data_IF_598645960164
#
_entry.id   IF_598645960164
#
_cell.length_a   1.000
_cell.length_b   1.000
_cell.length_c   1.000
_cell.angle_alpha   90.00
_cell.angle_beta   90.00
_cell.angle_gamma   90.00
#
_symmetry.space_group_name_H-M   'P 1'
#
loop_
_entity.id
_entity.type
_entity.pdbx_description
1 polymer ?
#
# COMPACT_ATOMS: atom_id res chain seq x y z
N UNK A 1 3.49 -12.39 13.45
CA UNK A 1 3.42 -11.90 13.03
C UNK A 1 2.27 -10.14 13.19
N UNK A 2 1.14 -10.80 13.35
CA UNK A 2 -0.16 -9.84 13.63
C UNK A 2 -0.32 -9.56 15.29
N UNK A 3 0.67 -10.24 15.69
CA UNK A 3 0.86 -9.52 17.40
C UNK A 3 2.05 -8.96 17.71
N UNK A 4 2.99 -9.23 16.48
CA UNK A 4 4.32 -8.21 16.23
C UNK A 4 4.06 -6.81 16.25
N UNK A 5 2.92 -6.84 15.12
CA UNK A 5 2.47 -5.50 14.59
C UNK A 5 1.67 -4.75 15.48
N UNK A 6 0.70 -5.24 15.78
CA UNK A 6 -0.11 -5.10 17.47
C UNK A 6 0.97 -4.49 18.51
N UNK A 7 2.14 -4.62 18.89
CA UNK A 7 2.61 -4.71 19.80
C UNK A 7 3.74 -3.48 19.70
N UNK A 8 4.13 -3.37 18.26
CA UNK A 8 5.58 -2.64 17.94
C UNK A 8 5.15 -1.36 17.22
N UNK A 9 3.97 -1.62 16.14
CA UNK A 9 3.34 -0.65 14.98
C UNK A 9 2.34 0.41 15.57
N UNK A 10 1.73 0.32 16.66
CA UNK A 10 0.37 1.14 16.70
C UNK A 10 0.97 2.74 16.75
N UNK A 11 2.03 3.15 17.68
CA UNK A 11 2.38 4.58 17.39
C UNK A 11 2.47 5.10 16.18
N UNK A 12 3.31 4.42 15.58
CA UNK A 12 3.52 4.24 14.14
C UNK A 12 2.59 4.70 13.46
N UNK A 13 1.41 3.89 13.07
CA UNK A 13 0.22 3.74 12.76
C UNK A 13 -0.82 4.56 12.76
N UNK A 14 -0.89 5.24 14.28
CA UNK A 14 -1.62 6.46 14.77
C UNK A 14 -1.10 7.79 14.12
N UNK A 15 1.03 7.63 13.80
CA UNK A 15 1.00 9.05 13.04
C UNK A 15 0.49 8.99 11.84
N UNK A 16 1.05 7.82 11.02
CA UNK A 16 0.38 7.75 9.87
C UNK A 16 -1.43 8.04 9.03
N UNK A 17 -1.31 7.57 10.61
CA UNK A 17 -3.21 7.92 10.35
C UNK A 17 -3.98 9.20 10.80
N UNK A 18 -3.11 10.03 11.50
CA UNK A 18 -3.20 11.46 11.53
C UNK A 18 -2.97 12.20 10.38
N UNK A 19 -1.61 11.96 9.88
CA UNK A 19 -1.13 12.61 8.03
C UNK A 19 -2.12 11.92 7.11
N UNK A 20 -3.06 11.12 7.22
CA UNK A 20 -3.41 10.85 6.03
C UNK A 20 -5.08 11.43 6.35
N UNK A 21 -5.47 11.66 8.08
CA UNK A 21 -6.96 12.44 8.06
C UNK A 21 -6.73 13.87 7.60
N UNK A 22 -5.34 14.38 7.97
CA UNK A 22 -5.19 15.83 7.83
C UNK A 22 -5.28 16.04 6.15
N UNK A 23 -5.10 14.50 5.16
CA UNK A 23 -4.48 15.04 3.69
C UNK A 23 -6.24 14.85 2.93
N UNK A 24 -6.78 14.29 3.46
CA UNK A 24 -8.72 13.84 3.39
C UNK A 24 -9.18 14.80 4.14
N UNK A 25 -9.21 15.51 4.86
CA UNK A 25 -10.00 16.64 5.76
C UNK A 25 -9.93 17.17 4.84
N UNK A 26 -8.39 17.92 4.13
CA UNK A 26 -8.34 18.98 3.47
C UNK A 26 -8.70 19.17 2.37
N UNK A 27 -8.89 18.13 1.74
CA UNK A 27 -9.92 17.83 0.10
C UNK A 27 -8.57 17.06 -0.60
N UNK A 28 -7.36 16.63 -0.34
CA UNK A 28 -6.66 15.74 -0.75
C UNK A 28 -6.47 14.27 -0.96
N UNK A 29 -5.81 13.58 -1.56
CA UNK A 29 -5.71 12.53 -2.04
C UNK A 29 -4.70 11.23 -1.47
N UNK A 30 -4.97 10.49 -0.74
CA UNK A 30 -3.93 9.71 -0.78
C UNK A 30 -3.94 8.56 -1.52
N UNK A 31 -2.90 9.30 -2.66
CA UNK A 31 -2.38 8.12 -3.54
C UNK A 31 -1.84 6.26 -3.09
N UNK A 32 -2.54 5.45 -3.66
CA UNK A 32 -1.62 4.22 -3.51
C UNK A 32 -0.94 3.36 -4.56
N UNK A 33 0.09 2.89 -4.14
CA UNK A 33 1.05 2.17 -5.58
C UNK A 33 1.91 0.68 -4.67
N UNK A 34 1.59 -0.29 -5.86
CA UNK A 34 2.37 -1.57 -5.26
C UNK A 34 2.47 -2.27 -6.85
N UNK A 35 3.44 -3.33 -6.60
CA UNK A 35 3.83 -4.14 -7.53
C UNK A 35 3.64 -5.85 -7.27
N UNK A 36 3.58 -6.21 -8.35
CA UNK A 36 2.58 -7.75 -7.87
C UNK A 36 1.67 -7.81 -6.90
N UNK A 37 1.97 -8.91 -5.93
CA UNK A 37 1.17 -9.59 -4.62
C UNK A 37 1.24 -8.19 -3.82
N UNK A 38 2.12 -7.11 -4.29
CA UNK A 38 2.12 -5.51 -3.14
C UNK A 38 0.90 -4.98 -3.52
N UNK A 39 0.37 -5.13 -4.94
CA UNK A 39 -1.02 -4.44 -4.96
C UNK A 39 -2.21 -4.98 -4.32
N UNK A 40 -1.94 -6.22 -3.87
CA UNK A 40 -3.51 -7.03 -3.21
C UNK A 40 -4.01 -6.06 -2.19
N UNK A 41 -3.12 -5.74 -1.28
CA UNK A 41 -3.69 -4.46 0.00
C UNK A 41 -4.30 -3.57 -1.04
N UNK A 42 -3.84 -2.55 -2.08
CA UNK A 42 -4.93 -1.76 -2.61
C UNK A 42 -6.29 -2.21 -3.13
N UNK A 43 -6.05 -3.07 -3.74
CA UNK A 43 -7.53 -4.24 -4.34
C UNK A 43 -8.44 -4.44 -3.30
N UNK A 44 -8.06 -4.67 -2.07
CA UNK A 44 -8.77 -4.85 -0.89
C UNK A 44 -9.16 -3.85 -0.16
N UNK A 45 -8.58 -2.71 -0.31
CA UNK A 45 -9.04 -1.35 0.36
C UNK A 45 -10.08 -0.26 -1.20
N UNK A 46 -9.88 -0.99 -1.92
CA UNK A 46 -10.68 -0.36 -3.36
C UNK A 46 -10.81 -0.65 -4.31
N UNK A 47 -12.26 -0.65 -4.71
CA UNK A 47 -13.32 -0.28 -4.35
C UNK A 47 -14.15 -1.71 -3.35
N UNK A 48 -14.10 -1.21 -1.65
CA UNK A 48 -15.29 -2.02 -1.44
C UNK A 48 -16.42 -1.91 -0.50
N UNK A 49 -16.89 -2.31 0.21
CA UNK A 49 -18.18 -1.99 1.01
C UNK A 49 -17.19 -2.09 2.34
N UNK A 50 -17.73 -1.01 3.28
CA UNK A 50 -16.74 -0.56 4.70
C UNK A 50 -15.78 0.04 4.03
N UNK A 51 -15.47 0.35 3.12
CA UNK A 51 -14.51 1.25 2.95
C UNK A 51 -14.61 2.51 2.81
N UNK A 52 -13.72 3.01 2.65
CA UNK A 52 -14.10 5.34 2.48
C UNK A 52 -13.13 5.78 1.21
N UNK A 53 -14.12 6.97 0.79
CA UNK A 53 -12.92 7.47 -0.25
C UNK A 53 -11.86 8.25 0.71
N UNK A 54 -11.16 8.44 -0.34
CA UNK A 54 -10.09 9.27 -0.13
C UNK A 54 -8.56 9.26 -0.07
N UNK A 55 -8.81 7.62 -0.88
CA UNK A 55 -8.21 6.64 -1.19
C UNK A 55 -7.80 6.63 -2.75
N UNK A 56 -6.85 6.82 -3.85
CA UNK A 56 -6.67 6.73 -4.77
C UNK A 56 -5.96 5.30 -5.69
N UNK A 57 -5.97 4.58 -6.26
CA UNK A 57 -5.36 3.34 -6.48
C UNK A 57 -4.35 3.70 -8.03
N UNK A 58 -3.24 3.57 -7.73
CA UNK A 58 -2.47 3.56 -9.08
C UNK A 58 -2.07 2.39 -9.56
N UNK A 59 -3.14 1.90 -10.52
CA UNK A 59 -2.66 0.22 -10.46
C UNK A 59 -2.28 0.51 -12.24
N UNK A 60 -0.96 0.12 -12.39
CA UNK A 60 -0.29 0.00 -13.48
C UNK A 60 -0.22 -1.77 -13.71
N UNK A 61 -1.21 -2.46 -15.22
CA UNK A 61 -1.59 -3.39 -15.56
C UNK A 61 -0.25 -4.33 -15.53
N UNK A 62 0.58 -4.21 -16.07
CA UNK A 62 2.02 -5.11 -16.81
C UNK A 62 2.24 -5.47 -15.39
N UNK A 63 2.62 -4.21 -13.80
CA UNK A 63 2.94 -4.71 -12.67
C UNK A 63 1.98 -5.60 -11.82
N UNK A 64 0.60 -5.82 -12.42
CA UNK A 64 -0.56 -6.02 -10.99
C UNK A 64 -1.12 -6.98 -11.57
N UNK A 65 -1.76 -7.06 -13.02
CA UNK A 65 -2.21 -8.16 -13.51
C UNK A 65 -1.64 -9.22 -14.52
N UNK A 66 -0.27 -9.27 -14.49
CA UNK A 66 0.52 -9.67 -15.47
C UNK A 66 0.14 -11.35 -15.70
N UNK A 67 0.14 -11.76 -15.28
CA UNK A 67 -0.48 -13.16 -15.11
C UNK A 67 -1.84 -13.78 -16.01
N UNK A 68 -2.91 -12.22 -15.95
CA UNK A 68 -4.22 -12.53 -16.45
C UNK A 68 -3.71 -11.92 -18.23
N UNK A 69 -2.94 -11.01 -17.96
CA UNK A 69 -3.13 -10.21 -19.35
C UNK A 69 -1.71 -10.26 -20.29
N UNK A 70 -0.77 -10.58 -19.62
CA UNK A 70 0.43 -11.29 -20.32
C UNK A 70 0.57 -13.27 -20.39
N UNK A 71 -0.35 -13.72 -19.53
CA UNK A 71 -0.20 -15.12 -19.79
C UNK A 71 0.76 -16.07 -18.34
N UNK A 72 1.10 -17.36 -18.58
CA UNK A 72 1.96 -17.62 -17.96
C UNK A 72 3.37 -16.98 -18.03
N UNK A 73 3.87 -16.16 -19.03
CA UNK A 73 5.17 -16.13 -19.34
C UNK A 73 4.95 -14.86 -18.51
N UNK A 74 3.96 -14.27 -18.22
CA UNK A 74 3.87 -12.48 -17.33
C UNK A 74 4.33 -12.63 -16.22
N UNK A 75 5.06 -13.81 -15.60
CA UNK A 75 5.74 -13.34 -14.45
C UNK A 75 7.02 -13.08 -14.67
N UNK A 76 7.47 -13.73 -15.67
CA UNK A 76 9.21 -13.26 -15.97
C UNK A 76 9.16 -11.67 -16.50
N UNK A 77 8.05 -11.25 -17.15
CA UNK A 77 7.81 -9.51 -17.72
C UNK A 77 7.92 -8.82 -16.78
N UNK A 78 6.97 -8.90 -16.03
CA UNK A 78 6.87 -8.79 -14.15
C UNK A 78 7.83 -8.20 -13.51
N UNK A 79 9.00 -9.41 -13.32
CA UNK A 79 10.29 -9.53 -12.44
C UNK A 79 11.21 -8.34 -13.06
N UNK A 80 11.05 -8.48 -14.87
CA UNK A 80 12.04 -8.25 -15.08
C UNK A 80 11.56 -6.38 -15.01
N UNK A 81 10.50 -5.97 -15.40
CA UNK A 81 9.55 -4.47 -15.38
C UNK A 81 9.92 -4.10 -13.67
N UNK A 82 9.60 -4.37 -12.81
CA UNK A 82 9.52 -4.05 -11.50
C UNK A 82 10.98 -3.59 -11.46
N UNK A 83 12.10 -3.82 -12.37
CA UNK A 83 13.89 -3.70 -11.60
C UNK A 83 14.04 -2.20 -12.86
N UNK A 84 13.32 -1.73 -13.75
CA UNK A 84 13.66 -0.91 -14.32
C UNK A 84 13.63 0.43 -14.26
N UNK A 85 15.07 0.96 -14.05
CA UNK A 85 14.89 2.40 -13.61
C UNK A 85 13.79 3.26 -14.79
N UNK A 86 13.30 4.54 -14.31
CA UNK A 86 12.98 5.12 -15.11
C UNK A 86 11.56 4.93 -15.60
N UNK A 87 10.50 3.79 -15.18
CA UNK A 87 9.66 3.14 -15.68
C UNK A 87 8.53 3.68 -14.39
N UNK A 88 8.99 3.67 -13.48
CA UNK A 88 8.05 4.53 -12.08
C UNK A 88 8.47 5.60 -12.23
N UNK A 89 9.06 6.57 -12.80
CA UNK A 89 8.68 7.69 -13.61
C UNK A 89 7.47 8.12 -14.60
N UNK A 90 8.01 7.06 -15.30
CA UNK A 90 6.79 7.29 -16.65
C UNK A 90 5.67 6.91 -16.23
N UNK A 91 5.46 6.08 -14.90
CA UNK A 91 4.11 6.02 -14.58
C UNK A 91 3.52 7.51 -13.89
N UNK A 92 4.39 8.12 -13.36
CA UNK A 92 4.07 9.26 -12.37
C UNK A 92 3.85 9.97 -13.28
N UNK A 93 4.31 10.37 -14.87
CA UNK A 93 3.80 11.38 -15.86
C UNK A 93 2.45 10.96 -16.09
N UNK A 94 2.02 9.84 -16.40
CA UNK A 94 0.91 9.43 -16.47
C UNK A 94 -0.26 9.87 -15.83
N UNK A 95 -0.40 10.42 -14.38
CA UNK A 95 -1.31 11.07 -13.40
C UNK A 95 -0.85 12.52 -13.30
N UNK A 96 -2.32 13.18 -12.90
CA UNK A 96 -2.38 14.78 -11.85
C UNK A 96 -1.75 14.63 -10.67
N UNK A 97 -1.06 15.14 -9.83
CA UNK A 97 -0.90 15.09 -8.73
C UNK A 97 -0.86 16.50 -8.12
N UNK A 98 -1.24 16.67 -6.66
CA UNK A 98 -1.36 17.80 -5.93
C UNK A 98 0.13 17.92 -4.96
N UNK A 99 0.43 18.39 -4.54
CA UNK A 99 2.06 18.70 -3.88
C UNK A 99 1.09 18.39 -2.28
N UNK A 100 -0.03 18.41 -2.02
CA UNK A 100 -0.53 18.40 -0.35
C UNK A 100 -1.40 16.48 -0.35
N UNK A 101 -0.87 16.07 -1.85
CA UNK A 101 -1.46 14.71 -2.17
C UNK A 101 -0.25 13.82 -1.21
N UNK A 102 -0.74 12.88 -0.55
CA UNK A 102 -0.23 11.89 0.08
C UNK A 102 0.26 10.50 -1.45
N UNK A 103 1.20 10.02 -0.94
CA UNK A 103 1.98 8.22 -1.59
C UNK A 103 1.83 7.52 -0.76
N UNK A 104 1.50 6.02 -0.45
CA UNK A 104 1.55 4.86 -0.17
C UNK A 104 1.78 4.09 -0.69
N UNK A 105 2.53 3.52 -0.40
CA UNK A 105 3.45 2.78 -1.34
C UNK A 105 3.59 1.14 -0.64
N UNK A 106 3.31 -0.21 -0.97
CA UNK A 106 3.35 -0.83 -0.39
C UNK A 106 4.65 -1.81 -1.34
N UNK A 107 5.50 -2.60 -0.21
CA UNK A 107 6.59 -3.06 -0.67
C UNK A 107 7.31 -4.09 0.18
N UNK A 108 7.53 -5.11 0.24
CA UNK A 108 7.94 -6.23 0.85
C UNK A 108 9.20 -6.17 1.57
N UNK A 109 10.43 -5.82 0.22
CA UNK A 109 11.89 -5.84 0.16
C UNK A 109 12.21 -4.05 0.20
N UNK A 110 11.07 -3.57 -0.06
CA UNK A 110 11.87 -1.56 -0.72
C UNK A 110 12.87 -1.90 -1.33
N UNK A 111 13.40 -3.08 -2.22
CA UNK A 111 14.96 -3.13 -3.35
C UNK A 111 14.61 -2.40 -4.68
N UNK A 112 13.14 -3.01 -5.67
CA UNK A 112 12.86 -3.13 -6.44
C UNK A 112 12.83 -1.16 -7.39
N UNK A 113 13.45 -1.05 -8.43
CA UNK A 113 13.78 0.02 -8.85
C UNK A 113 12.05 1.32 -9.38
N UNK A 114 11.50 0.51 -9.20
CA UNK A 114 10.29 1.58 -10.02
C UNK A 114 9.50 1.60 -8.56
N UNK A 115 9.38 0.94 -7.48
CA UNK A 115 8.70 1.78 -6.23
C UNK A 115 9.60 2.73 -5.52
N UNK A 116 10.94 2.74 -6.08
CA UNK A 116 11.86 3.73 -6.10
C UNK A 116 11.88 5.18 -6.31
N UNK A 117 11.54 4.95 -7.80
CA UNK A 117 11.18 5.97 -9.10
C UNK A 117 10.20 6.34 -8.66
N UNK A 118 8.89 5.67 -7.92
CA UNK A 118 7.34 6.24 -8.14
C UNK A 118 7.47 6.88 -6.67
N UNK A 119 8.60 6.60 -5.32
CA UNK A 119 8.78 7.05 -4.36
C UNK A 119 9.47 9.02 -4.85
N UNK A 120 10.93 8.75 -5.31
CA UNK A 120 11.27 9.76 -5.89
C UNK A 120 10.46 11.07 -6.63
N UNK A 121 9.67 10.76 -7.42
CA UNK A 121 8.66 11.05 -8.43
C UNK A 121 7.77 11.76 -7.34
N UNK A 122 7.21 11.30 -6.39
CA UNK A 122 6.38 11.87 -5.49
C UNK A 122 7.02 13.01 -4.83
N UNK A 123 8.17 12.67 -4.44
CA UNK A 123 9.45 13.90 -3.47
C UNK A 123 9.11 14.92 -4.36
N UNK A 124 9.72 14.61 -5.86
CA UNK A 124 9.94 15.83 -6.84
C UNK A 124 8.92 16.50 -6.59
N UNK A 125 7.26 16.67 -7.09
CA UNK A 125 6.29 17.03 -6.84
C UNK A 125 5.39 17.62 -5.31
N UNK A 126 6.75 17.22 -4.67
CA UNK A 126 6.00 17.72 -2.70
C UNK A 126 5.45 16.82 -2.09
N UNK A 127 5.10 16.15 -2.20
CA UNK A 127 4.26 14.94 -1.79
C UNK A 127 5.26 14.59 -0.66
N UNK A 128 4.03 13.92 0.34
CA UNK A 128 5.11 12.63 1.16
C UNK A 128 4.70 11.13 0.82
N UNK A 129 5.72 10.47 1.28
CA UNK A 129 5.75 9.09 1.19
C UNK A 129 5.89 7.98 2.39
N UNK A 130 4.82 7.40 2.18
CA UNK A 130 4.27 6.43 3.58
C UNK A 130 4.76 5.39 2.71
N UNK A 131 5.68 4.01 3.07
CA UNK A 131 5.68 3.11 3.30
C UNK A 131 5.30 2.00 3.93
N UNK A 132 4.69 0.98 3.24
CA UNK A 132 4.34 -0.44 4.45
C UNK A 132 5.00 -1.54 3.82
N UNK A 133 5.60 -2.40 4.58
CA UNK A 133 6.83 -3.64 3.65
C UNK A 133 7.56 -3.74 5.70
N UNK A 134 8.48 -4.73 4.85
CA UNK A 134 9.25 -5.50 6.44
C UNK A 134 10.64 -4.31 6.60
N UNK A 135 10.41 -3.57 7.41
CA UNK A 135 11.71 -2.54 7.17
C UNK A 135 12.47 -2.89 8.11
N UNK A 136 11.96 -3.60 9.11
CA UNK A 136 13.19 -4.08 10.22
C UNK A 136 13.74 -5.14 9.89
N UNK A 137 13.44 -6.26 8.56
CA UNK A 137 13.95 -7.56 8.25
C UNK A 137 14.89 -7.30 6.50
N UNK A 138 14.44 -5.93 6.12
CA UNK A 138 15.20 -5.56 4.56
C UNK A 138 15.36 -4.58 4.72
N UNK A 139 15.35 -3.52 5.70
CA UNK A 139 15.32 -2.05 5.58
C UNK A 139 17.00 -1.81 4.79
N UNK A 140 17.87 -2.45 5.14
CA UNK A 140 19.13 -2.99 5.04
C UNK A 140 19.92 -3.09 3.60
N UNK A 141 19.35 -3.97 2.96
CA UNK A 141 19.12 -4.28 1.82
C UNK A 141 19.54 -3.26 0.75
N UNK A 142 20.43 -3.52 -0.17
CA UNK A 142 20.70 -3.23 -1.30
C UNK A 142 19.39 -3.01 -2.33
N UNK A 143 19.49 -1.14 -3.02
CA UNK A 143 18.44 -1.32 -3.49
C UNK A 143 18.95 -1.87 -4.97
N UNK A 144 18.02 -2.09 -5.63
CA UNK A 144 17.89 -2.52 -7.38
C UNK A 144 17.97 -0.95 -8.15
N UNK A 145 18.45 0.03 -8.03
CA UNK A 145 18.38 1.51 -8.13
C UNK A 145 20.00 2.00 -8.04
N UNK A 146 19.98 2.95 -9.20
CA UNK A 146 21.36 3.44 -9.29
C UNK A 146 21.40 4.72 -8.14
N UNK A 147 20.23 5.57 -7.54
CA UNK A 147 20.25 6.45 -6.79
C UNK A 147 20.83 6.11 -5.25
N UNK A 148 20.74 4.46 -4.83
CA UNK A 148 22.02 4.00 -3.70
C UNK A 148 21.05 3.92 -2.40
N UNK A 149 19.73 4.14 -2.57
CA UNK A 149 18.90 4.21 -1.40
C UNK A 149 17.77 3.15 -1.49
N UNK A 150 17.53 2.57 -0.23
CA UNK A 150 16.55 1.10 -0.52
C UNK A 150 14.82 2.60 -0.26
N UNK A 151 13.98 2.06 -0.50
CA UNK A 151 12.81 2.29 -0.44
C UNK A 151 12.49 3.04 0.85
N UNK A 152 12.46 2.32 1.91
CA UNK A 152 12.59 2.28 3.53
C UNK A 152 13.12 3.94 3.84
N UNK A 153 14.92 3.98 3.64
CA UNK A 153 15.45 4.98 3.65
C UNK A 153 14.96 6.45 2.50
N UNK A 154 14.20 6.23 1.66
CA UNK A 154 13.64 7.57 1.27
C UNK A 154 12.06 8.07 1.89
N UNK A 155 11.60 7.71 2.19
CA UNK A 155 10.21 7.81 2.94
C UNK A 155 10.19 8.34 3.70
N UNK A 156 8.90 9.07 3.94
CA UNK A 156 8.53 10.13 5.37
C UNK A 156 7.89 9.06 6.67
N UNK A 157 7.59 8.47 6.17
CA UNK A 157 7.12 7.30 7.22
C UNK A 157 7.23 5.54 6.95
N UNK A 158 7.26 5.15 7.87
CA UNK A 158 7.11 3.59 7.63
C UNK A 158 6.42 2.98 8.48
N UNK A 159 5.49 1.87 7.62
CA UNK A 159 4.62 0.97 8.90
C UNK A 159 5.65 -0.43 8.89
N UNK A 160 6.17 -1.17 9.96
CA UNK A 160 6.87 -2.33 9.26
C UNK A 160 5.29 -3.35 9.53
N UNK A 161 5.59 -4.12 8.51
CA UNK A 161 4.94 -5.10 8.58
C UNK A 161 5.47 -6.40 9.32
N UNK A 162 6.54 -6.44 9.81
CA UNK A 162 6.88 -7.42 10.44
C UNK A 162 7.11 -8.49 10.22
N UNK A 163 6.95 -8.81 8.74
CA UNK A 163 7.17 -10.09 8.13
C UNK A 163 8.76 -10.61 7.91
N UNK A 164 9.34 -12.12 8.30
CA UNK A 164 10.31 -12.68 7.63
C UNK A 164 10.91 -11.77 6.46
N UNK A 165 12.30 -12.38 6.24
CA UNK A 165 13.20 -11.76 5.35
C UNK A 165 12.79 -12.25 4.12
N UNK A 166 12.15 -14.11 4.29
CA UNK A 166 12.00 -14.54 2.77
C UNK A 166 10.38 -14.73 2.64
N UNK A 167 10.07 -14.12 3.98
CA UNK A 167 8.40 -13.89 3.20
C UNK A 167 7.51 -15.21 3.84
N UNK A 168 7.89 -16.34 3.08
CA UNK A 168 7.44 -17.47 3.22
C UNK A 168 7.67 -18.12 4.67
N UNK A 169 6.84 -18.61 5.58
CA UNK A 169 7.11 -18.92 6.85
C UNK A 169 7.33 -20.34 7.55
N UNK A 170 6.40 -21.50 6.47
CA UNK A 170 6.39 -22.40 7.10
C UNK A 170 7.24 -23.59 6.63
N UNK A 171 8.00 -24.45 7.78
CA UNK A 171 8.99 -24.97 6.95
C UNK A 171 8.66 -26.77 6.95
N UNK A 172 8.49 -27.30 5.78
CA UNK A 172 7.99 -28.28 5.18
C UNK A 172 9.38 -29.68 5.49
N UNK A 173 8.41 -30.55 5.77
CA UNK A 173 9.96 -31.55 6.38
C UNK A 173 9.82 -32.29 4.77
N UNK A 174 10.98 -32.12 5.11
CA UNK A 174 12.10 -33.35 4.09
C UNK A 174 11.65 -32.11 2.60
N UNK A 175 11.81 -31.01 2.56
CA UNK A 175 11.72 -29.92 1.71
C UNK A 175 12.63 -28.82 2.10
N UNK A 176 13.37 -28.23 1.06
CA UNK A 176 14.13 -27.12 0.83
C UNK A 176 13.25 -26.45 1.55
N UNK A 177 12.41 -25.56 0.34
CA UNK A 177 11.61 -24.32 0.38
C UNK A 177 10.33 -24.21 1.12
N UNK A 178 9.99 -23.35 1.82
CA UNK A 178 9.16 -22.65 2.79
C UNK A 178 8.31 -22.50 1.67
N UNK A 179 6.49 -22.72 2.51
CA UNK A 179 5.25 -22.15 2.08
C UNK A 179 5.14 -21.25 2.77
N UNK A 180 3.99 -20.76 2.18
CA UNK A 180 3.08 -19.30 2.86
C UNK A 180 3.60 -18.22 3.29
N UNK A 181 3.53 -17.67 2.50
CA UNK A 181 3.97 -16.11 2.29
C UNK A 181 3.17 -15.29 3.35
N UNK A 182 3.32 -14.07 3.90
CA UNK A 182 2.55 -13.50 4.89
C UNK A 182 2.62 -12.32 4.69
N UNK A 183 3.75 -11.86 3.95
CA UNK A 183 3.64 -9.85 3.84
C UNK A 183 2.19 -8.89 2.76
N UNK A 184 1.19 -10.07 2.07
CA UNK A 184 0.32 -9.77 1.71
C UNK A 184 -0.70 -9.47 3.00
N UNK A 185 -0.71 -10.59 3.77
CA UNK A 185 -1.47 -10.43 5.07
C UNK A 185 -1.47 -9.55 6.09
N UNK A 186 -0.29 -9.37 6.41
CA UNK A 186 0.44 -8.45 6.97
C UNK A 186 -0.01 -6.83 6.65
N UNK A 187 0.31 -6.79 5.28
CA UNK A 187 -0.10 -5.02 4.39
C UNK A 187 -1.53 -5.11 4.91
N UNK A 188 -2.44 -5.90 4.46
CA UNK A 188 -3.86 -6.28 4.39
C UNK A 188 -4.66 -5.76 5.98
N UNK A 189 -3.93 -6.33 7.21
CA UNK A 189 -3.50 -5.77 8.45
C UNK A 189 -3.58 -4.76 8.66
N UNK A 190 -1.93 -4.37 8.45
CA UNK A 190 -1.81 -2.43 8.58
C UNK A 190 -2.71 -1.27 7.71
N UNK A 191 -3.23 -2.27 6.75
CA UNK A 191 -3.90 -1.02 5.73
C UNK A 191 -5.31 -0.73 6.69
N UNK A 192 -6.05 -1.99 6.78
CA UNK A 192 -7.54 -2.25 8.23
C UNK A 192 -7.05 -0.89 9.43
N UNK A 193 -6.00 -1.56 9.94
CA UNK A 193 -5.36 -0.72 10.96
C UNK A 193 -5.27 1.12 11.11
N UNK A 194 -5.16 1.06 9.71
CA UNK A 194 -4.87 2.48 9.69
C UNK A 194 -6.02 3.37 9.28
N UNK A 195 -6.69 2.30 8.28
CA UNK A 195 -8.32 2.88 7.54
C UNK A 195 -8.75 3.11 8.91
N UNK A 196 -8.96 2.23 9.64
CA UNK A 196 -9.98 2.14 10.82
C UNK A 196 -9.86 3.50 11.68
N UNK A 197 -8.52 3.93 11.75
CA UNK A 197 -8.40 4.93 12.59
C UNK A 197 -8.31 5.94 12.18
N UNK A 198 -7.87 6.47 10.80
CA UNK A 198 -8.58 7.51 9.87
C UNK A 198 -9.43 7.76 9.85
N UNK A 199 -10.84 7.05 10.06
CA UNK A 199 -11.83 7.33 10.13
C UNK A 199 -12.21 7.76 11.65
N UNK A 200 -11.84 6.90 12.73
CA UNK A 200 -11.96 7.78 13.98
C UNK A 200 -11.65 8.87 14.34
N UNK A 201 -10.46 9.25 13.66
CA UNK A 201 -9.76 10.23 13.69
C UNK A 201 -11.24 11.22 12.98
N UNK A 202 -11.35 11.70 11.47
CA UNK A 202 -11.96 12.02 10.96
C UNK A 202 -13.73 12.45 11.45
N UNK A 203 -14.45 11.01 11.83
CA UNK A 203 -15.39 11.51 12.95
C UNK A 203 -15.56 12.07 13.90
N UNK A 204 -13.90 11.82 14.64
CA UNK A 204 -13.96 13.03 16.39
C UNK A 204 -13.83 13.95 15.97
N UNK A 205 -13.38 14.77 14.18
CA UNK A 205 -13.34 15.50 13.89
C UNK A 205 -14.92 16.30 13.44
N UNK A 206 -15.82 15.93 13.36
CA UNK A 206 -17.14 16.24 12.66
C UNK A 206 -17.08 16.26 11.09
N UNK A 207 -16.38 15.37 10.77
CA UNK A 207 -16.37 15.20 9.03
C UNK A 207 -17.40 14.06 8.96
N UNK A 208 -18.36 14.09 7.96
CA UNK A 208 -18.94 13.34 7.10
C UNK A 208 -18.21 12.26 6.26
N UNK A 209 -18.23 10.94 7.07
CA UNK A 209 -17.27 10.21 6.32
C UNK A 209 -18.47 9.42 4.68
N UNK A 210 -17.81 9.77 3.97
CA UNK A 210 -18.80 8.86 2.73
C UNK A 210 -17.81 7.22 2.72
N UNK A 211 -18.49 6.50 3.33
CA UNK A 211 -18.24 5.10 3.88
C UNK A 211 -19.57 4.30 2.45
N UNK A 212 -18.62 3.22 1.82
CA UNK A 212 -19.27 2.17 0.97
C UNK A 212 -20.61 1.49 1.89
N UNK A 213 -21.75 1.05 1.54
CA UNK A 213 -22.32 0.91 2.85
C UNK A 213 -22.64 -0.64 2.51
N UNK A 214 -22.85 -1.36 3.73
CA UNK A 214 -23.09 -2.64 3.53
C UNK A 214 -24.66 -3.04 2.97
N UNK A 215 -24.50 -3.97 1.78
CA UNK A 215 -25.55 -4.30 1.47
C UNK A 215 -26.53 -5.92 2.18
N UNK A 216 -26.00 -6.28 3.55
CA UNK A 216 -25.90 -7.06 3.87
C UNK A 216 -26.70 -7.15 5.05
N UNK A 217 -27.29 -6.14 5.17
CA UNK A 217 -27.85 -5.55 6.59
C UNK A 217 -28.99 -6.04 6.52
N UNK A 218 -29.43 -6.96 7.21
CA UNK A 218 -31.18 -7.53 7.57
C UNK A 218 -32.35 -6.42 7.74
N UNK A 219 -32.78 -6.11 6.72
CA UNK A 219 -33.80 -5.12 6.85
C UNK A 219 -33.58 -3.89 6.07
N UNK A 220 -32.65 -3.70 5.93
CA UNK A 220 -31.68 -2.43 5.41
C UNK A 220 -32.11 -2.39 3.87
N UNK A 221 -32.37 -1.28 3.31
CA UNK A 221 -33.47 -1.38 2.19
C UNK A 221 -32.50 -0.05 1.57
N UNK A 222 -31.84 0.72 2.44
CA UNK A 222 -31.26 1.97 2.11
C UNK A 222 -30.11 2.18 1.62
N UNK A 223 -29.35 1.11 1.72
CA UNK A 223 -28.07 1.36 1.03
C UNK A 223 -27.76 1.59 -0.21
N UNK A 224 -28.61 1.55 -1.22
CA UNK A 224 -28.18 2.31 -2.60
C UNK A 224 -28.58 3.72 -2.68
N UNK A 225 -29.24 4.21 -1.25
CA UNK A 225 -29.39 5.71 -1.05
C UNK A 225 -27.84 6.42 -0.82
N UNK A 226 -27.87 5.09 0.69
CA UNK A 226 -26.59 6.17 1.14
C UNK A 226 -25.33 5.98 0.35
N UNK A 227 -25.36 5.17 -0.81
CA UNK A 227 -24.03 5.26 -1.72
C UNK A 227 -24.49 6.34 -2.85
N UNK A 228 -25.71 6.66 -3.05
CA UNK A 228 -25.57 7.42 -4.26
C UNK A 228 -26.10 9.22 -3.60
N UNK A 229 -25.74 9.50 -1.85
CA UNK A 229 -25.62 10.52 -1.09
C UNK A 229 -23.83 11.17 -1.09
#
# INVERSE_FOLDING_TARGET
VMNEIEATQMEQIKKVAEVMADCIQSGHLVHTFGCGHANLPIEEMYPRIGGIVGFHPLCELPLTFFTHIVGEMGINQFLWLEREEGYGQAIMQSWNFDKNDLLWIFSHTGVNAVNIDVANEAHKRGMKVIVCGSAGRTGDKKPRHSGGKNLFQIADYVVDTCCPLQDASVTLKNHFDKIGPLSTMASITCVWMIITTVCEILADRGMKLHINPSHNIPGDTTARERLAA
#
